data_IF_396835448873
#
_entry.id   IF_396835448873
#
_cell.length_a   1.000
_cell.length_b   1.000
_cell.length_c   1.000
_cell.angle_alpha   90.00
_cell.angle_beta   90.00
_cell.angle_gamma   90.00
#
_symmetry.space_group_name_H-M   'P 1'
#
loop_
_entity.id
_entity.type
_entity.pdbx_description
1 polymer ?
#
# COMPACT_ATOMS: atom_id res chain seq x y z
N UNK A 1 -23.75 7.28 -5.12
CA UNK A 1 -23.50 6.42 -5.37
C UNK A 1 -23.50 4.94 -4.44
N UNK A 2 -24.31 3.82 -4.45
CA UNK A 2 -25.32 3.38 -3.83
C UNK A 2 -24.29 2.17 -2.88
N UNK A 3 -22.77 2.16 -3.42
CA UNK A 3 -21.80 1.14 -3.35
C UNK A 3 -20.80 1.63 -2.46
N UNK A 4 -20.83 2.63 -1.34
CA UNK A 4 -20.41 3.46 -0.89
C UNK A 4 -21.01 4.45 0.25
N UNK A 5 -20.48 4.76 1.40
CA UNK A 5 -21.40 6.23 2.57
C UNK A 5 -19.66 6.62 2.79
N UNK A 6 -20.03 8.10 3.39
CA UNK A 6 -19.12 9.07 3.37
C UNK A 6 -18.59 8.54 4.90
N UNK A 7 -17.75 8.06 5.60
CA UNK A 7 -16.77 7.87 5.91
C UNK A 7 -16.92 9.31 7.67
N UNK A 8 -16.70 9.00 8.82
CA UNK A 8 -16.84 10.32 9.95
C UNK A 8 -15.25 10.22 10.34
N UNK A 9 -14.57 11.25 10.55
CA UNK A 9 -13.05 10.84 11.39
C UNK A 9 -12.90 10.15 12.42
N UNK A 10 -13.64 9.89 13.20
CA UNK A 10 -13.67 9.04 13.91
C UNK A 10 -13.40 7.60 13.80
N UNK A 11 -13.69 6.69 12.43
CA UNK A 11 -13.54 5.65 12.20
C UNK A 11 -12.24 5.50 11.81
N UNK A 12 -11.57 6.39 11.30
CA UNK A 12 -10.27 6.68 11.28
C UNK A 12 -9.08 6.41 12.61
N UNK A 13 -9.32 7.08 13.22
CA UNK A 13 -8.48 7.05 14.46
C UNK A 13 -7.87 5.85 15.10
N UNK A 14 -6.69 5.45 14.90
CA UNK A 14 -6.24 4.45 15.47
C UNK A 14 -4.99 5.73 16.68
N UNK A 15 -5.80 5.36 18.09
CA UNK A 15 -5.22 6.15 19.04
C UNK A 15 -4.21 5.78 19.58
N UNK A 16 -2.65 5.72 19.11
CA UNK A 16 -1.65 5.13 20.30
C UNK A 16 -0.43 6.63 20.16
N UNK A 17 -0.59 7.75 21.08
CA UNK A 17 0.12 8.29 21.27
C UNK A 17 1.18 7.62 22.19
N UNK A 18 2.55 6.95 21.91
CA UNK A 18 3.51 6.23 22.55
C UNK A 18 4.77 7.65 22.72
N UNK A 19 4.29 8.10 24.05
CA UNK A 19 5.51 9.25 24.44
C UNK A 19 6.23 8.74 25.10
N UNK A 20 7.99 8.86 24.77
CA UNK A 20 9.28 8.85 25.00
C UNK A 20 9.85 7.05 24.32
N UNK A 21 9.86 6.78 23.15
CA UNK A 21 11.01 5.77 23.20
C UNK A 21 12.14 6.12 22.61
N UNK A 22 13.19 5.31 23.04
CA UNK A 22 14.52 5.20 22.15
C UNK A 22 14.70 5.39 21.26
N UNK A 23 13.74 6.15 20.25
CA UNK A 23 13.72 5.78 18.91
C UNK A 23 15.03 5.78 17.59
N UNK A 24 15.21 4.83 16.92
CA UNK A 24 16.69 4.97 15.81
C UNK A 24 16.21 4.23 14.58
N UNK A 25 16.89 4.61 13.60
CA UNK A 25 16.72 4.82 12.26
C UNK A 25 18.26 3.76 11.96
N UNK A 26 18.70 2.48 11.98
CA UNK A 26 19.18 2.58 10.89
C UNK A 26 19.35 1.78 9.93
N UNK A 27 20.24 1.71 8.92
CA UNK A 27 20.66 1.41 7.40
C UNK A 27 21.30 0.39 7.36
N UNK A 28 21.07 -0.65 6.66
CA UNK A 28 21.20 -1.46 6.25
C UNK A 28 22.11 -1.95 4.36
N UNK A 29 22.90 -2.80 4.65
CA UNK A 29 22.88 -3.39 3.68
C UNK A 29 22.34 -4.57 3.59
N UNK A 30 22.07 -4.72 2.27
CA UNK A 30 21.07 -5.95 1.66
C UNK A 30 21.66 -6.86 0.60
N UNK A 31 22.32 -7.74 0.83
CA UNK A 31 23.32 -8.07 0.39
C UNK A 31 22.47 -9.13 -1.04
N UNK A 32 23.08 -8.91 -2.61
CA UNK A 32 22.16 -9.72 -3.55
C UNK A 32 22.54 -11.27 -3.11
N UNK A 33 21.47 -11.66 -3.02
CA UNK A 33 20.67 -12.88 -3.13
C UNK A 33 19.79 -13.24 -4.48
N UNK A 34 19.63 -14.25 -4.61
CA UNK A 34 18.61 -14.57 -6.15
C UNK A 34 17.70 -14.47 -5.17
N UNK A 35 16.51 -13.12 -5.15
CA UNK A 35 15.67 -12.65 -5.07
C UNK A 35 14.04 -13.20 -5.86
N UNK A 36 13.44 -14.28 -5.36
CA UNK A 36 12.21 -14.52 -6.43
C UNK A 36 11.50 -13.85 -6.54
N UNK A 37 10.94 -13.57 -7.62
CA UNK A 37 9.85 -12.39 -7.56
C UNK A 37 8.51 -12.56 -7.42
N UNK A 38 8.00 -12.23 -6.47
CA UNK A 38 6.62 -12.79 -5.76
C UNK A 38 5.88 -11.31 -5.62
N UNK A 39 4.53 -11.82 -5.51
CA UNK A 39 3.62 -10.82 -5.90
C UNK A 39 3.19 -9.51 -4.65
N UNK A 40 3.99 -10.32 -3.46
CA UNK A 40 4.18 -9.08 -2.37
C UNK A 40 5.44 -8.47 -2.84
N UNK A 41 6.73 -9.15 -3.76
CA UNK A 41 7.75 -7.89 -3.83
C UNK A 41 7.34 -6.99 -5.05
N UNK A 42 6.30 -7.69 -6.29
CA UNK A 42 5.94 -6.60 -7.11
C UNK A 42 4.79 -5.48 -6.25
N UNK A 43 4.01 -5.75 -5.37
CA UNK A 43 3.33 -4.62 -4.94
C UNK A 43 4.00 -3.37 -4.50
N UNK A 44 5.39 -4.32 -3.79
CA UNK A 44 5.65 -2.97 -2.71
C UNK A 44 6.67 -2.39 -4.16
N UNK A 45 7.44 -3.42 -5.40
CA UNK A 45 8.19 -2.21 -6.11
C UNK A 45 7.03 -1.26 -6.78
N UNK A 46 5.58 -1.35 -7.07
CA UNK A 46 4.86 -0.73 -7.70
C UNK A 46 4.33 0.24 -6.89
N UNK A 47 4.31 0.56 -5.57
CA UNK A 47 3.81 1.68 -4.17
C UNK A 47 5.12 2.43 -4.43
N UNK A 48 6.20 1.54 -3.92
CA UNK A 48 7.61 2.97 -3.71
C UNK A 48 8.23 3.55 -4.66
N UNK A 49 8.15 3.42 -6.16
CA UNK A 49 8.30 3.80 -7.20
C UNK A 49 9.08 5.55 -7.06
N UNK A 50 8.19 6.05 -6.12
CA UNK A 50 8.41 7.26 -6.29
C UNK A 50 8.67 7.99 -5.09
N UNK A 51 8.41 7.21 -3.86
CA UNK A 51 8.84 7.60 -2.66
C UNK A 51 9.05 6.79 -1.38
N UNK A 52 8.69 6.75 -0.61
CA UNK A 52 8.95 6.05 0.83
C UNK A 52 7.89 5.04 1.14
N UNK A 53 8.20 3.81 1.57
CA UNK A 53 7.46 3.05 2.16
C UNK A 53 7.96 2.34 3.35
N UNK A 54 6.81 2.59 4.28
CA UNK A 54 7.26 1.83 5.66
C UNK A 54 6.35 0.78 5.72
N UNK A 55 6.91 -0.39 6.06
CA UNK A 55 6.31 -1.83 6.51
C UNK A 55 6.67 -2.31 7.86
N UNK A 56 5.00 -2.04 9.16
CA UNK A 56 5.51 -2.75 10.01
C UNK A 56 6.20 -4.36 10.08
N UNK A 57 6.43 -4.52 11.18
CA UNK A 57 7.55 -5.85 11.35
C UNK A 57 6.93 -6.42 12.89
N UNK A 58 5.54 -7.04 13.04
CA UNK A 58 4.93 -7.00 14.64
C UNK A 58 5.53 -8.25 14.63
N UNK A 59 6.21 -9.03 13.94
CA UNK A 59 7.25 -10.26 14.25
C UNK A 59 8.28 -10.95 13.23
N UNK A 60 9.08 -11.70 13.83
CA UNK A 60 10.50 -12.28 13.15
C UNK A 60 10.06 -12.42 11.97
N UNK A 61 8.48 -13.52 11.82
CA UNK A 61 8.25 -14.06 9.58
C UNK A 61 7.90 -12.92 9.49
N UNK A 62 7.22 -11.84 9.66
CA UNK A 62 7.20 -10.22 8.30
C UNK A 62 8.46 -9.92 8.52
N UNK A 63 9.67 -9.92 9.02
CA UNK A 63 10.68 -8.62 9.42
C UNK A 63 11.81 -10.05 8.07
N UNK A 64 11.66 -10.94 8.33
CA UNK A 64 12.16 -12.15 7.48
C UNK A 64 11.70 -11.97 6.23
N UNK A 65 10.41 -12.27 5.94
CA UNK A 65 9.94 -12.41 4.65
C UNK A 65 9.75 -10.86 3.59
N UNK A 66 10.22 -9.58 4.60
CA UNK A 66 10.67 -8.27 4.41
C UNK A 66 12.01 -8.08 3.52
N UNK A 67 13.08 -8.57 4.26
CA UNK A 67 14.18 -8.56 4.10
C UNK A 67 14.79 -9.48 3.16
N UNK A 68 14.02 -10.83 2.79
CA UNK A 68 14.20 -11.58 1.83
C UNK A 68 13.67 -11.37 0.38
N UNK A 69 12.46 -11.07 0.26
CA UNK A 69 11.27 -11.06 -0.65
C UNK A 69 11.35 -9.22 -1.07
N UNK A 70 11.19 -8.13 -0.23
CA UNK A 70 11.13 -6.57 -0.62
C UNK A 70 12.40 -6.00 -0.88
N UNK A 71 13.28 -6.08 0.57
CA UNK A 71 14.53 -5.15 0.63
C UNK A 71 15.51 -5.57 -0.36
N UNK A 72 15.66 -6.73 -1.50
CA UNK A 72 16.32 -6.76 -2.29
C UNK A 72 15.90 -5.59 -3.57
N UNK A 73 14.88 -5.22 -3.58
CA UNK A 73 14.76 -4.81 -4.54
C UNK A 73 15.06 -2.90 -4.62
N UNK A 74 15.58 -2.48 -3.81
CA UNK A 74 15.55 -1.36 -2.97
C UNK A 74 16.89 -0.95 -2.50
N UNK A 75 17.34 0.08 -3.07
CA UNK A 75 18.35 0.94 -2.89
C UNK A 75 18.62 1.09 -1.51
N UNK A 76 17.95 1.72 -0.74
CA UNK A 76 17.78 2.34 1.11
C UNK A 76 16.75 1.38 1.52
N UNK A 77 17.55 0.84 2.28
CA UNK A 77 16.44 0.01 3.39
C UNK A 77 17.55 0.40 4.58
N UNK A 78 16.31 0.84 5.68
CA UNK A 78 16.41 0.81 6.97
C UNK A 78 15.16 0.63 7.47
N UNK A 79 15.96 0.08 9.00
CA UNK A 79 15.38 -0.63 10.20
C UNK A 79 15.27 0.30 11.21
N UNK A 80 14.02 0.78 11.20
CA UNK A 80 13.22 1.46 12.37
C UNK A 80 13.25 0.45 13.72
N UNK A 81 13.74 1.22 15.17
CA UNK A 81 13.79 0.60 16.06
C UNK A 81 13.02 1.15 17.72
N UNK A 82 12.86 0.72 18.26
CA UNK A 82 12.60 1.35 19.77
C UNK A 82 13.45 0.31 20.42
N UNK A 83 14.57 0.38 21.39
CA UNK A 83 15.38 -0.19 22.34
C UNK A 83 16.00 -1.08 20.79
N UNK A 84 15.86 -2.54 21.65
CA UNK A 84 16.38 -3.92 20.31
C UNK A 84 15.36 -4.04 19.60
N UNK A 85 13.91 -3.66 19.53
CA UNK A 85 12.97 -4.10 18.71
C UNK A 85 12.85 -3.61 17.49
N UNK A 86 12.75 -4.29 16.60
CA UNK A 86 12.34 -3.74 14.72
C UNK A 86 11.18 -3.66 14.96
N UNK A 87 10.78 -2.40 14.65
CA UNK A 87 9.16 -1.70 14.57
C UNK A 87 8.34 -1.83 13.45
N UNK A 88 9.47 -1.53 12.26
CA UNK A 88 9.03 -0.95 11.04
C UNK A 88 10.48 -1.57 9.86
N UNK A 89 10.19 -1.62 8.55
CA UNK A 89 11.45 -1.44 7.76
C UNK A 89 11.29 -0.50 6.66
N UNK A 90 11.66 0.90 6.61
CA UNK A 90 11.32 1.72 5.56
C UNK A 90 12.43 1.32 4.45
N UNK A 91 11.87 1.03 2.96
CA UNK A 91 12.08 1.28 1.55
C UNK A 91 11.85 2.26 1.01
N UNK A 92 13.25 2.49 0.35
CA UNK A 92 13.12 3.73 -0.43
C UNK A 92 13.85 3.69 -1.95
N UNK A 93 13.57 3.89 -3.12
CA UNK A 93 14.41 4.35 -4.06
C UNK A 93 14.69 2.71 -4.96
N UNK A 94 13.58 2.48 -5.54
CA UNK A 94 13.67 1.01 -6.13
C UNK A 94 14.95 0.66 -7.48
N UNK A 95 15.71 0.03 -7.46
CA UNK A 95 16.88 0.00 -8.28
C UNK A 95 16.47 -0.19 -9.77
N UNK A 96 17.42 0.51 -10.45
CA UNK A 96 16.82 0.77 -11.51
C UNK A 96 16.79 -0.03 -12.59
N UNK A 97 17.85 -1.44 -12.42
CA UNK A 97 17.06 -2.39 -13.01
C UNK A 97 15.65 -3.05 -13.09
N UNK A 98 14.97 -3.27 -11.59
CA UNK A 98 13.92 -3.59 -11.46
C UNK A 98 12.94 -2.28 -12.23
N UNK A 99 13.41 -1.40 -11.62
CA UNK A 99 12.51 0.01 -12.22
C UNK A 99 12.18 -0.27 -13.81
N UNK A 100 13.07 -0.68 -15.01
CA UNK A 100 12.85 -0.83 -15.93
C UNK A 100 12.38 -1.97 -16.34
N UNK A 101 12.79 -2.91 -15.68
CA UNK A 101 11.76 -4.48 -15.81
C UNK A 101 10.27 -4.22 -15.37
N UNK A 102 10.00 -3.76 -13.92
CA UNK A 102 8.28 -3.68 -13.84
C UNK A 102 8.20 -2.98 -14.67
N UNK A 103 8.32 -1.88 -15.53
CA UNK A 103 7.19 -0.87 -16.55
C UNK A 103 7.45 -1.94 -17.90
N UNK A 104 8.24 -2.97 -18.15
CA UNK A 104 8.16 -3.62 -19.39
C UNK A 104 7.41 -4.67 -19.32
N UNK A 105 7.48 -5.59 -17.99
CA UNK A 105 6.51 -6.82 -17.80
C UNK A 105 4.89 -6.54 -17.77
N UNK A 106 4.60 -7.37 -17.74
CA UNK A 106 3.19 -7.99 -17.73
C UNK A 106 2.60 -7.84 -16.21
N UNK A 107 1.80 -7.19 -15.50
CA UNK A 107 2.02 -6.95 -13.93
C UNK A 107 0.54 -7.85 -13.80
N UNK A 108 0.68 -8.26 -12.65
CA UNK A 108 -0.59 -9.17 -11.89
C UNK A 108 -2.12 -8.09 -12.12
N UNK A 109 -2.75 -9.01 -12.16
CA UNK A 109 -4.23 -8.05 -13.14
C UNK A 109 -4.65 -7.18 -12.06
N UNK A 110 -4.87 -7.23 -10.57
CA UNK A 110 -5.40 -6.52 -9.61
C UNK A 110 -3.91 -5.76 -9.52
N UNK A 111 -3.02 -5.51 -9.00
CA UNK A 111 -2.16 -5.37 -8.94
C UNK A 111 -2.11 -3.92 -10.82
N UNK A 112 -2.31 -4.26 -11.71
CA UNK A 112 -2.35 -3.28 -13.11
C UNK A 112 -3.50 -2.33 -12.55
N UNK A 113 -4.32 -3.03 -12.14
CA UNK A 113 -5.73 -2.11 -12.08
C UNK A 113 -5.70 -1.01 -10.63
N UNK A 114 -4.91 -1.04 -9.58
CA UNK A 114 -4.04 -0.55 -8.29
C UNK A 114 -2.98 0.75 -9.03
N UNK A 115 -2.11 0.30 -9.84
CA UNK A 115 -0.81 0.99 -10.19
C UNK A 115 -1.06 1.02 -11.81
N UNK A 116 -2.00 0.89 -12.31
CA UNK A 116 -1.79 1.22 -13.85
C UNK A 116 -1.50 2.81 -13.93
N UNK A 117 -0.15 3.17 -14.78
CA UNK A 117 0.26 4.15 -14.99
C UNK A 117 -0.65 4.24 -17.09
N UNK A 118 -1.51 5.43 -17.04
CA UNK A 118 -1.36 6.01 -18.46
C UNK A 118 -0.42 6.87 -18.00
N UNK A 119 0.33 6.76 -19.38
CA UNK A 119 1.95 7.75 -20.27
C UNK A 119 1.18 9.35 -20.29
N UNK A 120 -0.40 9.38 -19.45
CA UNK A 120 -0.82 10.89 -20.44
C UNK A 120 -1.57 11.74 -19.16
N UNK A 121 -1.69 10.68 -18.19
CA UNK A 121 -2.20 11.86 -17.08
C UNK A 121 -1.12 12.12 -16.41
N UNK A 122 -1.79 14.06 -16.38
CA UNK A 122 -0.90 14.98 -14.96
C UNK A 122 -0.40 14.03 -14.34
N UNK A 123 0.59 14.20 -13.68
CA UNK A 123 1.06 13.77 -12.13
C UNK A 123 0.61 14.51 -11.33
N UNK A 124 -0.35 14.05 -10.46
CA UNK A 124 -1.06 14.55 -9.17
C UNK A 124 -0.15 15.44 -8.53
N UNK A 125 -0.40 16.94 -8.80
CA UNK A 125 0.80 17.30 -8.12
C UNK A 125 0.65 17.41 -6.20
N UNK A 126 1.24 16.68 -5.60
CA UNK A 126 1.23 16.55 -4.55
C UNK A 126 1.93 17.64 -3.57
N UNK A 127 2.51 18.59 -4.14
CA UNK A 127 2.96 19.50 -3.46
C UNK A 127 2.16 20.84 -2.60
N UNK A 128 1.02 21.05 -3.02
CA UNK A 128 0.19 21.64 -2.44
C UNK A 128 -1.11 20.47 -1.46
N UNK A 129 -0.74 20.91 -0.27
CA UNK A 129 -1.78 20.38 0.95
C UNK A 129 -2.99 20.48 -0.01
N UNK A 130 -3.36 18.98 -0.15
CA UNK A 130 -5.00 18.88 -0.65
C UNK A 130 -5.61 19.38 0.91
N UNK A 131 -6.41 20.46 0.34
CA UNK A 131 -7.21 21.43 1.13
C UNK A 131 -8.45 20.94 1.83
N UNK A 132 -9.17 20.08 0.57
CA UNK A 132 -10.03 19.75 0.65
C UNK A 132 -10.71 18.46 -0.09
N UNK A 133 -11.02 17.25 1.19
CA UNK A 133 -11.22 15.85 0.58
C UNK A 133 -12.21 14.72 1.62
N UNK A 134 -12.89 14.30 0.98
CA UNK A 134 -14.10 13.35 1.27
C UNK A 134 -13.52 11.51 1.48
N UNK A 135 -13.83 10.98 2.76
CA UNK A 135 -13.47 10.26 2.79
C UNK A 135 -14.81 9.41 2.84
N UNK A 136 -14.87 7.96 2.21
CA UNK A 136 -15.88 7.47 1.40
C UNK A 136 -15.38 5.88 1.95
N UNK A 137 -16.50 5.33 2.33
CA UNK A 137 -15.99 3.93 3.20
C UNK A 137 -17.22 3.19 2.15
N UNK A 138 -16.21 1.85 1.21
CA UNK A 138 -16.76 1.04 0.17
C UNK A 138 -17.74 0.20 1.17
N UNK A 139 -18.77 -0.45 0.32
CA UNK A 139 -19.58 -1.33 1.32
C UNK A 139 -19.37 -2.57 0.19
N UNK A 140 -19.21 -3.50 1.17
CA UNK A 140 -18.75 -4.92 0.59
C UNK A 140 -19.75 -5.50 -0.24
N UNK A 141 -20.91 -5.42 0.23
CA UNK A 141 -22.48 -6.09 -0.21
C UNK A 141 -22.59 -5.80 -1.63
N UNK A 142 -22.08 -5.01 -2.04
CA UNK A 142 -22.12 -4.23 -3.95
C UNK A 142 -21.02 -5.39 -4.52
N UNK A 143 -20.38 -5.96 -3.91
CA UNK A 143 -19.15 -6.55 -4.79
C UNK A 143 -19.20 -7.94 -4.80
N UNK A 144 -18.95 -8.87 -5.72
CA UNK A 144 -18.84 -10.10 -5.84
C UNK A 144 -17.45 -10.25 -5.66
N UNK A 145 -16.96 -11.72 -4.39
CA UNK A 145 -15.53 -11.93 -3.83
C UNK A 145 -15.49 -13.01 -5.29
N UNK A 146 -14.03 -12.25 -5.31
CA UNK A 146 -13.40 -13.52 -6.77
C UNK A 146 -12.28 -13.92 -5.63
N UNK A 147 -11.56 -14.68 -6.18
CA UNK A 147 -10.12 -15.97 -5.83
C UNK A 147 -9.34 -15.70 -6.68
N UNK A 148 -8.16 -15.47 -5.66
CA UNK A 148 -6.75 -15.06 -6.68
C UNK A 148 -5.76 -15.73 -5.31
N UNK A 149 -5.35 -16.86 -6.27
CA UNK A 149 -4.59 -17.50 -5.26
C UNK A 149 -2.66 -16.40 -4.73
N UNK A 150 -2.38 -15.48 -5.47
CA UNK A 150 -1.71 -15.09 -5.70
C UNK A 150 -1.53 -13.87 -4.63
N UNK A 151 -2.84 -12.86 -4.98
CA UNK A 151 -3.32 -12.29 -4.47
C UNK A 151 -3.55 -12.35 -3.28
N UNK A 152 -4.06 -13.99 -2.61
CA UNK A 152 -4.22 -14.45 -1.00
C UNK A 152 -3.15 -14.59 -0.40
N UNK A 153 -2.32 -14.42 -1.21
CA UNK A 153 -0.56 -14.43 -0.54
C UNK A 153 0.06 -12.89 -0.09
N UNK A 154 -0.56 -12.30 -1.22
CA UNK A 154 -0.24 -10.85 -0.84
C UNK A 154 -1.54 -10.31 0.35
N UNK A 155 -2.43 -10.21 0.46
CA UNK A 155 -3.31 -9.98 1.63
C UNK A 155 -3.22 -10.33 2.86
N UNK A 156 -2.79 -11.79 2.69
CA UNK A 156 -1.95 -12.47 3.97
C UNK A 156 -0.90 -12.03 4.62
N UNK A 157 -0.21 -11.51 3.30
CA UNK A 157 1.43 -10.59 4.28
C UNK A 157 0.83 -9.55 4.64
N UNK A 158 -0.13 -8.53 4.18
CA UNK A 158 -0.69 -7.09 4.56
C UNK A 158 -1.31 -7.43 5.73
N UNK A 159 -2.56 -8.50 5.55
CA UNK A 159 -2.96 -8.23 7.13
C UNK A 159 -2.01 -9.05 8.35
N UNK A 160 -0.96 -9.62 8.30
CA UNK A 160 -0.36 -10.20 9.17
C UNK A 160 0.98 -8.56 9.41
N UNK A 161 1.12 -8.02 8.58
CA UNK A 161 2.20 -6.69 8.71
C UNK A 161 1.43 -5.74 9.44
N UNK A 162 -0.01 -5.40 9.27
CA UNK A 162 -0.74 -4.06 9.15
C UNK A 162 -1.58 -4.35 10.31
N UNK A 163 -2.39 -5.56 10.31
CA UNK A 163 -3.37 -5.64 11.37
C UNK A 163 -3.28 -5.41 12.73
N UNK A 164 -2.14 -4.89 13.15
CA UNK A 164 -1.66 -4.90 15.22
C UNK A 164 -1.10 -3.06 14.92
N UNK A 165 -0.69 -2.41 14.09
CA UNK A 165 0.37 -1.33 14.29
C UNK A 165 -0.48 -0.25 13.57
N UNK A 166 -0.51 -0.55 11.78
CA UNK A 166 -0.65 0.80 11.35
C UNK A 166 -2.03 0.22 9.85
N UNK A 167 -2.88 1.48 9.74
CA UNK A 167 -3.33 1.05 8.69
C UNK A 167 -2.60 1.22 7.32
N UNK A 168 -3.16 0.25 6.22
CA UNK A 168 -2.09 0.97 4.65
C UNK A 168 -2.43 1.71 4.39
N UNK A 169 -2.28 2.51 4.12
CA UNK A 169 -2.44 4.14 3.39
C UNK A 169 -1.80 4.49 2.20
N UNK A 170 -2.05 4.24 0.58
CA UNK A 170 -1.50 4.46 -0.49
C UNK A 170 -2.33 4.82 -1.66
N UNK A 171 -1.47 5.58 -2.52
CA UNK A 171 -2.24 6.58 -3.61
C UNK A 171 -2.36 5.26 -4.79
N UNK A 172 -3.65 5.04 -5.00
CA UNK A 172 -3.89 4.31 -6.15
C UNK A 172 -3.13 5.67 -7.96
N UNK A 173 -2.87 5.01 -8.62
CA UNK A 173 -2.80 5.36 -10.14
C UNK A 173 -3.94 5.57 -10.68
N UNK A 174 -4.34 6.81 -11.05
CA UNK A 174 -5.84 7.20 -11.48
C UNK A 174 -6.95 6.81 -11.70
N UNK A 175 -7.24 6.44 -10.58
CA UNK A 175 -8.56 6.50 -10.03
C UNK A 175 -9.23 7.55 -10.20
N UNK A 176 -10.81 7.69 -10.91
CA UNK A 176 -11.66 8.99 -10.72
C UNK A 176 -12.22 8.56 -9.90
N UNK A 177 -12.83 9.10 -8.93
CA UNK A 177 -14.34 8.66 -8.14
C UNK A 177 -15.10 8.90 -8.57
N UNK A 178 -16.43 7.69 -9.38
CA UNK A 178 -17.10 7.41 -10.37
C UNK A 178 -17.66 6.45 -10.11
N UNK A 179 -18.99 5.57 -11.00
CA UNK A 179 -19.66 4.23 -10.55
C UNK A 179 -18.85 3.10 -11.21
N UNK A 180 -18.03 3.57 -11.76
CA UNK A 180 -17.57 2.86 -12.97
C UNK A 180 -16.06 1.67 -11.99
N UNK A 181 -15.80 2.55 -10.90
CA UNK A 181 -15.18 1.78 -9.74
C UNK A 181 -15.50 0.82 -9.13
N UNK A 182 -16.83 0.51 -9.32
CA UNK A 182 -17.54 -0.64 -8.88
C UNK A 182 -17.08 -1.90 -9.71
N UNK A 183 -16.66 -1.85 -10.67
CA UNK A 183 -15.93 -2.76 -11.48
C UNK A 183 -14.38 -2.93 -12.01
N UNK A 184 -13.94 -2.28 -10.93
CA UNK A 184 -12.10 -1.88 -10.49
C UNK A 184 -11.94 -3.81 -9.96
N UNK A 185 -11.40 -4.66 -10.50
CA UNK A 185 -10.79 -5.57 -9.88
C UNK A 185 -9.95 -5.75 -8.67
N UNK A 186 -9.31 -4.66 -8.54
CA UNK A 186 -8.26 -4.18 -7.33
C UNK A 186 -9.81 -4.22 -5.80
N UNK A 187 -10.63 -3.35 -6.50
CA UNK A 187 -11.57 -3.11 -5.13
C UNK A 187 -12.38 -4.46 -4.95
N UNK A 188 -12.82 -4.84 -5.58
CA UNK A 188 -13.58 -6.34 -6.15
C UNK A 188 -12.94 -7.11 -4.86
N UNK A 189 -11.69 -7.28 -4.86
CA UNK A 189 -10.99 -8.29 -4.49
C UNK A 189 -10.39 -7.69 -3.03
N UNK A 190 -9.98 -6.45 -2.73
CA UNK A 190 -9.52 -6.35 -1.42
C UNK A 190 -10.71 -5.67 -0.43
N UNK A 191 -12.20 -5.71 -1.30
CA UNK A 191 -12.58 -5.62 -0.43
C UNK A 191 -13.29 -6.42 1.05
N UNK A 192 -12.93 -7.40 0.18
CA UNK A 192 -13.45 -8.80 0.98
C UNK A 192 -12.53 -9.25 2.04
N UNK A 193 -11.32 -8.74 2.10
CA UNK A 193 -9.92 -9.48 2.19
C UNK A 193 -9.29 -8.27 3.36
N UNK A 194 -10.02 -7.20 3.84
CA UNK A 194 -9.98 -6.23 4.56
C UNK A 194 -11.15 -6.38 5.71
N UNK A 195 -10.36 -5.21 6.48
CA UNK A 195 -11.93 -4.94 7.84
C UNK A 195 -12.76 -3.75 7.36
N UNK A 196 -12.24 -2.88 6.57
CA UNK A 196 -12.68 -2.03 5.98
C UNK A 196 -11.87 -1.47 5.25
N UNK A 197 -12.38 -1.17 3.63
CA UNK A 197 -11.98 -0.13 2.92
C UNK A 197 -12.19 1.26 2.56
N UNK A 198 -11.55 2.18 2.64
CA UNK A 198 -11.93 3.72 2.55
C UNK A 198 -11.16 4.13 0.99
N UNK A 199 -11.71 5.29 0.66
CA UNK A 199 -11.47 6.22 -0.58
C UNK A 199 -11.46 7.32 0.13
N UNK A 200 -10.53 8.06 -0.10
CA UNK A 200 -9.91 9.61 0.09
C UNK A 200 -10.23 10.43 -1.54
N UNK A 201 -11.11 11.18 -1.53
CA UNK A 201 -11.24 11.44 -2.78
C UNK A 201 -10.87 13.05 -2.61
N UNK A 202 -10.27 13.76 -3.78
CA UNK A 202 -10.46 15.30 -3.74
C UNK A 202 -11.72 15.90 -4.12
N UNK A 203 -12.21 16.59 -3.49
CA UNK A 203 -13.58 17.27 -3.39
C UNK A 203 -13.60 18.22 -5.08
N UNK A 204 -12.70 18.67 -5.29
CA UNK A 204 -12.69 19.90 -6.42
C UNK A 204 -12.19 18.94 -7.37
N UNK A 205 -11.84 17.81 -8.03
CA UNK A 205 -11.21 17.13 -8.99
C UNK A 205 -12.12 15.83 -9.28
N UNK A 206 -12.61 15.00 -8.25
CA UNK A 206 -13.13 13.80 -7.71
C UNK A 206 -12.27 13.01 -7.94
N UNK A 207 -10.52 12.94 -7.60
CA UNK A 207 -9.26 12.15 -7.96
C UNK A 207 -9.25 11.59 -6.44
N UNK A 208 -9.13 10.10 -6.88
CA UNK A 208 -9.11 9.13 -5.67
C UNK A 208 -7.60 9.33 -5.06
N UNK A 209 -7.02 9.96 -4.10
CA UNK A 209 -5.89 10.39 -3.82
C UNK A 209 -5.11 9.24 -2.64
N UNK A 210 -6.19 8.53 -2.28
CA UNK A 210 -5.52 7.60 -1.66
C UNK A 210 -6.55 6.22 -1.27
N UNK A 211 -6.17 4.79 -1.07
CA UNK A 211 -7.00 4.46 -0.88
C UNK A 211 -6.60 3.95 0.74
N UNK A 212 -7.37 3.68 1.57
CA UNK A 212 -7.06 3.16 2.93
C UNK A 212 -7.53 1.86 3.30
N UNK A 213 -6.78 0.74 3.57
CA UNK A 213 -7.44 -0.67 3.77
C UNK A 213 -6.74 -0.68 5.59
N UNK A 214 -8.06 -1.32 6.21
CA UNK A 214 -7.72 -1.40 7.22
C UNK A 214 -7.99 -3.30 7.88
N UNK A 215 -7.12 -3.87 8.46
CA UNK A 215 -6.45 -5.15 8.84
C UNK A 215 -7.11 -5.69 10.20
#
# INVERSE_FOLDING_TARGET
>A
MDWIEKASSEELLNNEINNNLNFRLKQIEIKEHQSYETIVSEFFMLLTLDGVTEIPTPNKQVLKQCLDEIAPYFEVVKLEQTGEQINSILIQHLKKEHSKMIRNKKVHGILADLFKREDKIKKVDYSNPISNYTIYKVLPNYFTEIRDLESDTLFKFLSSAFSNSKDLLFPPKNWRFSDNLKESLAIQYSIHQCKSFYLWVDDETDTVIYIHLKF
#
